data_IF_004472036777
#
_entry.id   IF_004472036777
#
_cell.length_a   1.000
_cell.length_b   1.000
_cell.length_c   1.000
_cell.angle_alpha   90.00
_cell.angle_beta   90.00
_cell.angle_gamma   90.00
#
_symmetry.space_group_name_H-M   'P 1'
#
loop_
_entity.id
_entity.type
_entity.pdbx_description
1 polymer ?
#
# COMPACT_ATOMS: atom_id res chain seq x y z
N UNK A 1 3.83 -13.06 22.77
CA UNK A 1 3.24 -12.33 21.66
C UNK A 1 4.62 -12.66 20.69
N UNK A 2 4.62 -12.81 19.77
CA UNK A 2 5.82 -12.52 18.66
C UNK A 2 5.66 -12.47 17.28
N UNK A 3 6.34 -10.70 17.49
CA UNK A 3 6.38 -9.74 16.08
C UNK A 3 7.31 -10.40 14.91
N UNK A 4 6.15 -10.50 13.73
CA UNK A 4 6.71 -10.96 12.43
C UNK A 4 6.97 -9.60 11.65
N UNK A 5 8.21 -9.07 11.03
CA UNK A 5 8.43 -8.47 9.68
C UNK A 5 8.72 -8.84 8.46
N UNK A 6 8.08 -8.49 7.57
CA UNK A 6 8.32 -9.02 6.43
C UNK A 6 8.73 -7.89 5.42
N UNK A 7 9.42 -7.98 4.80
CA UNK A 7 10.15 -7.10 3.63
C UNK A 7 9.32 -7.31 2.36
N UNK A 8 9.59 -5.81 1.43
CA UNK A 8 8.95 -5.99 0.45
C UNK A 8 9.75 -5.38 0.02
N UNK A 9 10.31 -5.75 -1.60
CA UNK A 9 10.57 -5.31 -2.66
C UNK A 9 10.11 -4.66 -3.71
N UNK A 10 9.99 -3.29 -4.38
CA UNK A 10 8.89 -3.20 -5.39
C UNK A 10 9.66 -2.53 -6.29
N UNK A 11 9.64 -2.84 -7.34
CA UNK A 11 10.66 -2.56 -8.86
C UNK A 11 9.58 -1.69 -9.82
N UNK A 12 9.56 -0.69 -10.26
CA UNK A 12 9.27 -0.45 -11.78
C UNK A 12 9.66 0.84 -12.60
N UNK A 13 9.70 1.28 -13.72
CA UNK A 13 10.48 2.11 -14.72
C UNK A 13 10.17 3.16 -14.06
N UNK A 14 8.66 3.77 -13.61
CA UNK A 14 8.30 4.71 -13.25
C UNK A 14 7.94 4.79 -11.56
N UNK A 15 8.00 6.23 -10.90
CA UNK A 15 8.32 6.23 -9.43
C UNK A 15 6.22 6.15 -9.30
N UNK A 16 5.57 7.01 -10.13
CA UNK A 16 4.23 6.63 -9.60
C UNK A 16 3.82 5.03 -10.03
N UNK A 17 4.57 3.96 -10.92
CA UNK A 17 4.20 2.72 -10.71
C UNK A 17 5.29 1.87 -9.82
N UNK A 18 6.01 2.27 -8.81
CA UNK A 18 6.41 2.14 -7.47
C UNK A 18 5.21 2.00 -6.50
N UNK A 19 5.12 3.23 -6.50
CA UNK A 19 4.22 3.42 -5.49
C UNK A 19 2.81 2.90 -5.67
N UNK A 20 2.12 2.42 -6.89
CA UNK A 20 1.01 1.60 -7.24
C UNK A 20 1.49 0.20 -6.82
N UNK A 21 2.43 -0.33 -7.26
CA UNK A 21 2.53 -1.37 -6.96
C UNK A 21 2.93 -1.85 -5.80
N UNK A 22 3.49 -1.01 -4.82
CA UNK A 22 3.31 -1.08 -3.54
C UNK A 22 2.01 -1.34 -2.62
N UNK A 23 0.91 -0.30 -3.41
CA UNK A 23 0.04 -0.38 -2.25
C UNK A 23 -1.03 -1.30 -2.97
N UNK A 24 -0.78 -1.93 -3.92
CA UNK A 24 -1.54 -3.14 -4.59
C UNK A 24 -1.01 -4.44 -3.78
N UNK A 25 0.42 -4.35 -3.95
CA UNK A 25 0.86 -5.78 -2.98
C UNK A 25 0.15 -5.53 -1.72
N UNK A 26 0.15 -4.15 -0.69
CA UNK A 26 -0.53 -4.32 0.19
C UNK A 26 -2.42 -4.96 0.11
N UNK A 27 -2.61 -4.52 -0.51
CA UNK A 27 -3.79 -5.01 -0.74
C UNK A 27 -4.47 -6.29 -1.33
N UNK A 28 -3.35 -6.50 -2.17
CA UNK A 28 -3.41 -8.54 -2.42
C UNK A 28 -3.44 -9.38 -0.66
N UNK A 29 -2.11 -8.30 0.22
CA UNK A 29 -1.99 -9.78 1.39
C UNK A 29 -2.98 -9.12 2.05
N UNK A 30 -3.72 -8.14 2.28
CA UNK A 30 -5.03 -7.77 2.90
C UNK A 30 -6.16 -8.83 2.75
N UNK A 31 -6.28 -8.55 0.54
CA UNK A 31 -7.88 -9.94 0.48
C UNK A 31 -7.29 -11.39 1.04
N UNK A 32 -6.22 -11.48 1.25
CA UNK A 32 -5.77 -12.99 1.43
C UNK A 32 -5.77 -13.81 0.05
N UNK A 33 -5.70 -13.30 -1.05
CA UNK A 33 -5.73 -14.03 -2.00
C UNK A 33 -6.63 -14.28 -2.40
N UNK A 34 -7.77 -13.48 -2.67
CA UNK A 34 -9.19 -13.33 -2.54
C UNK A 34 -9.54 -12.51 -3.55
N UNK A 35 -10.55 -12.22 -4.90
CA UNK A 35 -11.19 -11.72 -5.62
C UNK A 35 -11.51 -10.52 -5.23
N UNK A 36 -11.10 -9.04 -6.02
CA UNK A 36 -11.75 -7.92 -5.50
C UNK A 36 -12.46 -6.85 -6.51
N UNK A 37 -13.45 -6.92 -5.60
CA UNK A 37 -14.61 -6.16 -7.14
C UNK A 37 -14.64 -4.86 -6.44
N UNK A 38 -14.24 -3.72 -7.41
CA UNK A 38 -14.64 -2.30 -7.14
C UNK A 38 -15.35 -2.41 -6.97
N UNK A 39 -15.90 -1.16 -5.73
CA UNK A 39 -16.82 -0.85 -5.29
C UNK A 39 -16.65 0.60 -4.26
N UNK A 40 -16.17 0.53 -4.33
CA UNK A 40 -15.82 2.13 -3.21
C UNK A 40 -14.33 3.02 -3.85
N UNK A 41 -14.77 4.47 -4.71
CA UNK A 41 -13.47 5.05 -5.14
C UNK A 41 -13.24 6.47 -3.68
N UNK A 42 -11.99 6.31 -3.00
CA UNK A 42 -11.50 7.28 -2.32
C UNK A 42 -10.82 8.07 -2.92
N UNK A 43 -10.12 9.14 -2.66
CA UNK A 43 -9.29 10.20 -2.96
C UNK A 43 -8.21 10.08 -1.66
N UNK A 44 -6.44 10.21 -1.92
CA UNK A 44 -5.91 9.55 -0.39
C UNK A 44 -5.42 11.21 -0.67
N UNK A 45 -4.60 11.58 0.68
CA UNK A 45 -3.81 12.81 0.09
C UNK A 45 -2.73 12.73 1.56
N UNK A 46 -1.86 11.52 0.99
CA UNK A 46 -0.86 10.85 1.91
C UNK A 46 0.21 11.95 2.25
N UNK A 47 0.34 12.32 3.17
CA UNK A 47 1.27 13.62 4.35
C UNK A 47 3.05 12.99 3.72
N UNK A 48 3.47 13.65 3.48
CA UNK A 48 4.84 13.71 3.36
C UNK A 48 5.84 14.72 2.66
N UNK A 49 6.82 15.00 3.03
CA UNK A 49 7.87 15.62 2.05
C UNK A 49 8.93 15.38 1.23
N UNK A 50 9.01 13.48 1.48
CA UNK A 50 9.76 13.46 0.20
C UNK A 50 9.04 11.78 -0.45
N UNK A 51 10.03 11.32 -0.79
CA UNK A 51 9.57 10.16 -1.58
C UNK A 51 9.08 8.62 -0.80
N UNK A 52 9.82 9.02 0.17
CA UNK A 52 9.98 7.41 1.13
C UNK A 52 8.90 8.38 2.22
N UNK A 53 8.19 9.21 3.02
CA UNK A 53 7.27 9.64 3.47
C UNK A 53 5.97 9.45 3.22
N UNK A 54 6.05 10.02 1.65
CA UNK A 54 4.57 10.11 1.10
C UNK A 54 4.38 8.31 0.78
N UNK A 55 5.29 7.67 0.56
CA UNK A 55 4.89 6.00 0.56
C UNK A 55 4.62 5.74 1.43
N UNK A 56 5.25 5.29 2.45
CA UNK A 56 4.54 5.56 4.20
C UNK A 56 3.64 5.63 4.56
N UNK A 57 3.04 7.07 4.38
CA UNK A 57 2.22 7.38 4.21
C UNK A 57 1.08 6.64 3.51
N UNK A 58 0.95 6.75 2.35
CA UNK A 58 0.55 5.92 1.20
C UNK A 58 -0.52 4.69 1.89
N UNK A 59 0.51 4.00 2.07
CA UNK A 59 0.62 2.40 2.63
C UNK A 59 -0.14 2.59 4.13
N UNK A 60 -0.23 3.25 4.98
CA UNK A 60 -0.74 3.64 6.13
C UNK A 60 -2.07 3.77 5.99
N UNK A 61 -2.76 4.80 4.96
CA UNK A 61 -3.76 5.17 4.40
C UNK A 61 -4.68 3.60 3.91
N UNK A 62 -3.89 3.23 2.99
CA UNK A 62 -4.52 1.87 2.64
C UNK A 62 -4.61 1.06 3.64
N UNK A 63 -3.91 0.60 4.91
CA UNK A 63 -4.16 0.19 5.75
C UNK A 63 -5.10 0.72 6.72
N UNK A 64 -5.56 1.88 6.61
CA UNK A 64 -6.40 2.13 7.83
C UNK A 64 -7.51 2.17 7.14
N UNK A 65 -7.56 2.32 6.15
CA UNK A 65 -9.32 1.94 5.41
C UNK A 65 -9.47 0.54 5.22
N UNK A 66 -8.23 -0.56 5.31
CA UNK A 66 -9.12 -1.68 5.82
C UNK A 66 -9.71 -1.79 7.41
N UNK A 67 -8.51 -1.27 8.33
CA UNK A 67 -9.23 -1.60 9.91
C UNK A 67 -10.09 -0.43 9.89
N UNK A 68 -10.44 0.27 9.60
CA UNK A 68 -11.84 1.72 10.21
C UNK A 68 -13.15 1.38 9.50
N UNK A 69 -12.79 0.98 7.94
CA UNK A 69 -14.35 0.39 7.31
C UNK A 69 -13.84 -1.00 6.18
N UNK A 70 -13.16 -1.70 6.52
CA UNK A 70 -12.85 -3.02 5.69
C UNK A 70 -12.95 -2.93 4.12
N UNK A 71 -12.23 -1.87 3.86
CA UNK A 71 -12.26 -1.52 2.64
C UNK A 71 -10.86 -2.32 2.24
N UNK A 72 -10.61 -2.84 1.02
CA UNK A 72 -9.63 -3.59 0.33
C UNK A 72 -8.86 -2.69 -1.16
N UNK A 73 -7.93 -1.96 -1.31
CA UNK A 73 -7.46 -1.44 -2.19
C UNK A 73 -7.37 -2.09 -3.31
N UNK A 74 -7.99 -2.13 -4.61
CA UNK A 74 -8.22 -2.90 -5.66
C UNK A 74 -7.19 -2.59 -7.05
N UNK A 75 -7.67 -1.23 -7.61
CA UNK A 75 -6.81 -0.52 -8.23
C UNK A 75 -6.69 0.65 -7.79
N UNK A 76 -5.20 1.71 -8.07
CA UNK A 76 -5.45 3.27 -7.73
C UNK A 76 -4.53 3.97 -9.23
N UNK A 77 -4.92 5.01 -8.89
CA UNK A 77 -4.29 5.79 -9.98
C UNK A 77 -3.20 7.20 -8.97
N UNK A 78 -2.14 7.16 -9.07
CA UNK A 78 -1.05 7.85 -8.38
C UNK A 78 -0.61 8.86 -9.39
N UNK A 79 -0.81 10.16 -8.49
CA UNK A 79 -0.14 11.31 -8.97
C UNK A 79 0.64 12.43 -7.82
N UNK A 80 1.82 12.31 -8.74
CA UNK A 80 3.41 12.57 -7.69
C UNK A 80 3.02 13.82 -7.28
N UNK A 81 2.29 14.95 -7.87
CA UNK A 81 2.36 16.27 -7.45
C UNK A 81 3.09 17.05 -7.82
N UNK A 82 3.28 18.30 -7.26
CA UNK A 82 2.32 18.59 -5.89
C UNK A 82 1.04 19.10 -6.05
N UNK A 83 0.49 19.21 -5.72
CA UNK A 83 0.62 17.87 -4.57
C UNK A 83 0.72 16.59 -4.07
N UNK A 84 1.28 15.48 -3.91
CA UNK A 84 1.21 14.05 -3.99
C UNK A 84 -0.72 13.56 -3.81
N UNK A 85 -1.30 13.04 -4.40
CA UNK A 85 -2.45 12.54 -4.28
C UNK A 85 -2.30 11.29 -4.89
N UNK A 86 -3.41 10.50 -4.51
CA UNK A 86 -3.79 9.18 -5.17
C UNK A 86 -5.26 8.81 -4.86
N UNK A 87 -5.70 8.38 -5.99
CA UNK A 87 -7.31 7.77 -6.45
C UNK A 87 -7.30 6.49 -6.26
N UNK A 88 -8.26 5.85 -5.14
CA UNK A 88 -7.99 4.32 -4.82
C UNK A 88 -9.10 3.74 -5.03
N UNK A 89 -9.36 2.99 -6.09
CA UNK A 89 -10.84 2.04 -5.83
C UNK A 89 -10.77 0.64 -4.77
N UNK A 90 -11.80 0.72 -3.89
CA UNK A 90 -11.93 -0.41 -2.71
C UNK A 90 -12.78 -1.12 -3.51
N UNK A 91 -12.54 -2.49 -2.49
CA UNK A 91 -13.60 -3.70 -2.82
C UNK A 91 -13.81 -3.75 -1.28
N UNK A 92 -14.97 -4.03 -0.97
CA UNK A 92 -15.35 -4.63 0.52
C UNK A 92 -14.67 -6.03 0.89
N UNK A 93 -14.38 -5.45 2.55
CA UNK A 93 -13.78 -7.07 3.00
C UNK A 93 -15.40 -8.15 2.96
N UNK A 94 -15.21 -9.46 2.53
CA UNK A 94 -16.33 -9.71 2.64
C UNK A 94 -15.17 -11.44 3.40
N UNK A 95 -16.03 -12.16 4.75
CA UNK A 95 -15.42 -13.26 5.04
C UNK A 95 -15.41 -14.70 4.24
N UNK A 96 -16.25 -14.64 3.31
CA UNK A 96 -16.27 -15.66 2.45
C UNK A 96 -15.25 -16.02 1.44
N UNK A 97 -15.11 -14.37 1.10
CA UNK A 97 -13.65 -14.73 -0.17
C UNK A 97 -12.23 -14.53 0.47
N UNK A 98 -12.26 -13.88 1.13
CA UNK A 98 -10.92 -13.17 1.86
C UNK A 98 -10.60 -13.76 3.88
N UNK A 99 -9.15 -13.69 3.35
CA UNK A 99 -8.72 -14.58 4.81
C UNK A 99 -8.90 -13.19 5.86
N UNK A 100 -8.13 -13.58 7.08
CA UNK A 100 -7.87 -12.13 8.06
C UNK A 100 -6.26 -12.00 7.63
N UNK A 101 -5.76 -10.93 7.49
CA UNK A 101 -4.42 -10.37 7.32
C UNK A 101 -3.75 -10.16 8.60
N UNK A 102 -2.74 -10.34 8.20
CA UNK A 102 -1.44 -10.59 9.31
C UNK A 102 -0.72 -9.12 9.31
N UNK A 103 -0.87 -7.94 8.58
CA UNK A 103 -0.20 -6.86 8.45
C UNK A 103 -1.17 -5.95 9.53
N UNK A 104 -0.31 -5.32 10.47
CA UNK A 104 -1.29 -4.77 11.37
C UNK A 104 -0.32 -2.88 11.44
N UNK A 105 1.14 -2.71 11.06
CA UNK A 105 1.64 -1.71 10.65
C UNK A 105 2.50 -1.80 9.43
N UNK A 106 2.84 -0.49 8.97
CA UNK A 106 3.51 0.08 7.87
C UNK A 106 5.01 0.98 8.94
N UNK A 107 5.94 0.09 8.77
CA UNK A 107 7.13 0.71 9.63
C UNK A 107 8.05 1.83 8.67
N UNK A 108 8.14 3.15 9.35
CA UNK A 108 8.90 3.71 8.67
C UNK A 108 10.41 3.26 8.62
N UNK A 109 10.93 2.54 9.47
CA UNK A 109 12.41 2.37 9.65
C UNK A 109 12.64 1.17 8.57
N UNK A 110 13.64 1.17 7.72
CA UNK A 110 14.25 0.56 7.20
C UNK A 110 13.32 0.82 5.65
N UNK A 111 12.65 1.70 5.60
CA UNK A 111 11.72 2.04 4.06
C UNK A 111 12.78 2.43 3.29
N UNK A 112 12.99 2.57 2.16
CA UNK A 112 13.42 3.38 0.86
C UNK A 112 12.72 3.29 -0.30
N UNK A 113 13.55 4.47 -1.03
CA UNK A 113 12.88 4.91 -2.33
C UNK A 113 14.03 4.90 -2.94
N UNK A 114 14.53 4.26 -4.46
CA UNK A 114 16.00 4.96 -4.53
C UNK A 114 15.96 4.57 -5.87
N UNK A 115 17.00 5.26 -6.77
CA UNK A 115 16.98 4.68 -8.13
C UNK A 115 17.44 2.91 -8.42
N UNK A 116 17.02 2.28 -9.50
CA UNK A 116 17.67 1.21 -9.36
C UNK A 116 17.64 0.39 -10.97
N UNK A 117 18.90 0.24 -11.62
CA UNK A 117 18.92 0.23 -13.13
C UNK A 117 18.51 1.76 -13.86
N UNK A 118 17.92 1.07 -14.83
CA UNK A 118 16.93 2.28 -15.41
C UNK A 118 15.60 2.87 -14.92
N UNK A 119 15.27 1.97 -13.83
CA UNK A 119 14.02 2.36 -12.97
C UNK A 119 13.92 2.74 -11.75
N UNK A 120 13.18 2.26 -10.38
CA UNK A 120 12.99 2.77 -9.29
C UNK A 120 12.76 1.44 -8.77
N UNK A 121 13.07 1.72 -7.34
CA UNK A 121 12.95 0.44 -6.09
C UNK A 121 12.60 1.27 -4.94
N UNK A 122 11.43 0.43 -4.34
CA UNK A 122 11.27 0.77 -3.05
C UNK A 122 11.25 -0.35 -1.89
N UNK A 123 11.85 -0.86 -0.77
CA UNK A 123 11.72 -1.40 0.40
C UNK A 123 10.97 -1.09 1.08
N UNK A 124 10.20 -1.75 1.93
CA UNK A 124 9.41 -1.51 2.58
C UNK A 124 9.40 -2.64 3.77
N UNK A 125 8.81 -2.34 4.96
CA UNK A 125 8.65 -3.25 6.29
C UNK A 125 7.09 -3.58 6.40
N UNK A 126 6.29 -4.31 6.35
CA UNK A 126 4.84 -4.78 7.36
C UNK A 126 5.40 -5.29 8.42
N UNK A 127 4.47 -5.13 9.19
CA UNK A 127 5.11 -5.51 10.76
C UNK A 127 3.24 -6.47 10.92
N UNK A 128 3.83 -7.50 11.71
CA UNK A 128 2.52 -8.63 12.08
C UNK A 128 2.95 -8.90 13.19
N UNK A 129 1.70 -9.42 13.85
CA UNK A 129 1.58 -9.80 15.12
C UNK A 129 1.79 -11.54 14.87
#
# INVERSE_FOLDING_TARGET
>A
MKFEAHMIEVQAAMEEEVFARAALALGQILAGGGPLTQQVERTLEPAGHDRVSQLVALLRDVLAAFYDERLILAAVDIRLGPPFSAVGRFARWDPALHGDPDVRAISYGGARFEPAGDGWRATLRFDSE
#
